data_IF_479438188892
#
_entry.id   IF_479438188892
#
_cell.length_a   1.000
_cell.length_b   1.000
_cell.length_c   1.000
_cell.angle_alpha   90.00
_cell.angle_beta   90.00
_cell.angle_gamma   90.00
#
_symmetry.space_group_name_H-M   'P 1'
#
loop_
_entity.id
_entity.type
_entity.pdbx_description
1 polymer ?
#
# COMPACT_ATOMS: atom_id res chain seq x y z
N UNK A 1 4.78 -13.66 -4.38
CA UNK A 1 3.73 -12.22 -3.41
C UNK A 1 3.28 -11.57 -4.92
N UNK A 2 2.36 -10.89 -4.31
CA UNK A 2 1.14 -10.60 -5.58
C UNK A 2 1.05 -8.71 -5.23
N UNK A 3 1.34 -7.71 -5.88
CA UNK A 3 0.99 -6.60 -5.88
C UNK A 3 0.08 -6.29 -4.64
N UNK A 4 0.13 -5.27 -3.92
CA UNK A 4 -0.87 -4.65 -3.01
C UNK A 4 -2.25 -4.08 -4.07
N UNK A 5 -2.05 -4.10 -5.00
CA UNK A 5 -3.44 -3.03 -6.05
C UNK A 5 -3.85 -4.45 -6.95
N UNK A 6 -3.85 -5.79 -6.55
CA UNK A 6 -4.52 -7.42 -6.74
C UNK A 6 -4.96 -7.95 -5.34
N UNK A 7 -4.61 -6.95 -4.28
CA UNK A 7 -5.32 -7.40 -3.28
C UNK A 7 -7.31 -7.24 -3.29
N UNK A 8 -7.56 -8.03 -2.52
CA UNK A 8 -8.98 -7.86 -2.43
C UNK A 8 -9.66 -6.42 -1.93
N UNK A 9 -10.32 -5.83 -2.09
CA UNK A 9 -11.27 -4.77 -0.85
C UNK A 9 -11.47 -5.25 0.21
N UNK A 10 -11.00 -4.88 1.26
CA UNK A 10 -11.55 -4.96 2.58
C UNK A 10 -10.72 -6.48 2.81
N UNK A 11 -9.77 -6.96 2.45
CA UNK A 11 -9.17 -8.13 3.40
C UNK A 11 -7.90 -7.44 3.90
N UNK A 12 -7.38 -7.66 4.85
CA UNK A 12 -6.20 -7.19 5.52
C UNK A 12 -4.93 -7.97 4.94
N UNK A 13 -4.12 -7.40 4.88
CA UNK A 13 -2.77 -7.90 4.22
C UNK A 13 -1.36 -7.74 4.83
N UNK A 14 -0.66 -7.95 5.16
CA UNK A 14 0.52 -7.61 5.58
C UNK A 14 1.89 -7.36 4.51
N UNK A 15 2.35 -6.29 4.84
CA UNK A 15 3.24 -6.02 4.01
C UNK A 15 4.53 -6.64 3.79
N UNK A 16 5.23 -7.24 2.73
CA UNK A 16 6.31 -8.20 2.80
C UNK A 16 7.17 -7.22 2.25
N UNK A 17 7.21 -6.69 1.32
CA UNK A 17 8.33 -6.09 0.45
C UNK A 17 7.61 -4.50 -0.15
N UNK A 18 8.84 -3.68 -0.06
CA UNK A 18 8.43 -2.37 -0.88
C UNK A 18 9.53 -2.34 -1.50
N UNK A 19 9.18 -1.91 -2.89
CA UNK A 19 10.11 -1.92 -4.05
C UNK A 19 10.34 -0.80 -4.32
N UNK A 20 10.93 0.01 -5.56
CA UNK A 20 11.34 1.18 -5.82
C UNK A 20 12.47 2.05 -5.33
N UNK A 21 12.30 3.27 -5.40
CA UNK A 21 13.93 3.96 -5.10
C UNK A 21 14.07 4.04 -3.73
N UNK A 22 14.87 4.50 -3.14
CA UNK A 22 14.75 4.74 -1.72
C UNK A 22 14.37 6.32 -1.31
N UNK A 23 14.09 6.76 -2.23
CA UNK A 23 13.06 7.88 -2.16
C UNK A 23 11.31 7.57 -2.38
N UNK A 24 10.89 6.68 -2.94
CA UNK A 24 9.94 5.75 -2.79
C UNK A 24 9.28 5.44 -1.65
N UNK A 25 10.86 4.61 -1.34
CA UNK A 25 10.32 4.05 0.11
C UNK A 25 10.03 4.67 1.09
N UNK A 26 10.88 5.41 1.36
CA UNK A 26 11.09 6.93 2.08
C UNK A 26 9.74 7.71 2.37
N UNK A 27 8.90 7.59 1.39
CA UNK A 27 7.89 8.54 1.63
C UNK A 27 6.47 7.11 1.53
N UNK A 28 6.67 6.10 1.14
CA UNK A 28 5.53 5.35 1.49
C UNK A 28 6.03 4.94 3.57
N UNK A 29 7.16 4.94 3.67
CA UNK A 29 7.49 4.69 5.16
C UNK A 29 7.12 5.81 5.74
N UNK A 30 7.10 7.19 5.66
CA UNK A 30 6.13 8.39 6.19
C UNK A 30 4.65 7.96 6.26
N UNK A 31 3.92 7.71 5.33
CA UNK A 31 2.99 7.16 5.24
C UNK A 31 2.58 5.98 6.05
N UNK A 32 3.46 5.59 6.51
CA UNK A 32 2.95 4.51 7.31
C UNK A 32 3.02 2.91 6.95
N UNK A 33 3.58 2.96 5.48
CA UNK A 33 3.84 1.31 4.56
C UNK A 33 5.04 0.84 5.45
N UNK A 34 5.32 0.03 6.13
CA UNK A 34 6.33 -0.44 6.80
C UNK A 34 6.58 -2.13 6.42
N UNK A 35 7.06 -3.17 5.92
CA UNK A 35 7.02 -4.06 6.10
C UNK A 35 7.62 -4.43 7.58
N UNK A 36 6.36 -5.83 7.10
CA UNK A 36 5.46 -6.57 8.47
C UNK A 36 4.51 -5.72 9.04
N UNK A 37 4.09 -4.63 7.98
CA UNK A 37 3.17 -3.77 9.27
C UNK A 37 1.77 -4.25 8.29
N UNK A 38 0.43 -3.98 8.85
CA UNK A 38 -1.06 -4.44 8.11
C UNK A 38 -1.30 -3.13 7.28
N UNK A 39 -1.68 -3.23 5.97
CA UNK A 39 -2.93 -2.72 5.13
C UNK A 39 -3.81 -3.36 4.80
N UNK A 40 -5.04 -2.63 4.80
CA UNK A 40 -6.29 -3.09 4.16
C UNK A 40 -6.58 -1.95 3.07
N UNK A 41 -7.16 -3.25 1.92
CA UNK A 41 -7.42 -2.21 0.91
C UNK A 41 -9.08 -1.20 1.15
N UNK A 42 -9.58 -0.21 1.03
CA UNK A 42 -10.87 0.27 1.90
C UNK A 42 -11.22 -0.22 -0.34
N UNK A 43 -10.61 0.90 -1.27
CA UNK A 43 -11.11 1.21 -2.43
C UNK A 43 -10.60 1.29 -3.57
N UNK A 44 -11.01 1.06 -4.43
CA UNK A 44 -10.00 1.61 -5.91
C UNK A 44 -10.84 2.59 -6.97
N UNK A 45 -10.11 3.22 -6.72
CA UNK A 45 -11.01 4.48 -7.65
C UNK A 45 -9.94 5.47 -8.60
N UNK A 46 -10.30 5.11 -10.48
CA UNK A 46 -9.49 5.78 -11.49
C UNK A 46 -8.24 5.93 -11.18
N UNK A 47 -7.67 4.81 -10.89
CA UNK A 47 -6.00 5.03 -10.76
C UNK A 47 -5.43 5.18 -9.31
N UNK A 48 -6.14 5.37 -8.50
CA UNK A 48 -5.81 5.34 -7.14
C UNK A 48 -6.52 4.27 -6.29
N UNK A 49 -5.62 4.18 -5.00
CA UNK A 49 -5.62 3.23 -4.09
C UNK A 49 -6.30 3.13 -2.87
N UNK A 50 -7.01 3.52 -1.79
CA UNK A 50 -7.34 4.18 -1.15
C UNK A 50 -7.65 2.62 0.03
N UNK A 51 -6.12 2.63 1.34
CA UNK A 51 -5.95 1.53 1.93
C UNK A 51 -5.92 2.38 3.26
N UNK A 52 -6.10 1.51 4.48
CA UNK A 52 -6.12 1.88 5.70
C UNK A 52 -4.62 1.06 6.44
N UNK A 53 -3.80 1.93 6.48
CA UNK A 53 -2.89 1.98 7.19
C UNK A 53 -2.23 2.41 8.62
N UNK A 54 -2.57 1.85 9.69
CA UNK A 54 -1.93 2.16 10.86
C UNK A 54 -3.31 3.18 11.68
N UNK A 55 -4.41 2.87 11.03
CA UNK A 55 -5.59 3.54 11.88
C UNK A 55 -5.98 4.78 10.89
N UNK A 56 -5.41 4.73 10.07
CA UNK A 56 -5.06 6.01 9.12
C UNK A 56 -5.70 6.03 7.56
N UNK A 57 -6.46 6.82 6.82
CA UNK A 57 -7.31 6.06 5.51
C UNK A 57 -6.00 7.08 4.75
N UNK A 58 -5.48 6.70 3.59
CA UNK A 58 -4.46 7.25 2.72
C UNK A 58 -4.88 6.66 1.39
N UNK A 59 -4.77 7.69 0.35
CA UNK A 59 -4.63 7.61 -1.23
C UNK A 59 -3.58 7.21 -1.70
N UNK A 60 -2.83 6.09 -2.45
CA UNK A 60 -1.97 6.25 -2.90
C UNK A 60 -2.03 5.73 -4.84
N UNK A 61 -0.81 6.23 -5.83
CA UNK A 61 -1.34 5.66 -7.05
C UNK A 61 -1.21 4.90 -7.20
N UNK A 62 -1.52 4.08 -8.58
CA UNK A 62 -1.57 2.69 -8.77
C UNK A 62 -0.19 2.20 -9.08
N UNK A 63 0.63 3.23 -9.16
CA UNK A 63 2.01 3.29 -9.44
C UNK A 63 2.66 2.75 -7.88
N UNK A 64 2.40 3.36 -7.21
CA UNK A 64 3.01 3.35 -5.99
C UNK A 64 2.55 1.79 -5.13
N UNK A 65 1.17 1.63 -5.58
CA UNK A 65 0.46 -0.19 -4.92
C UNK A 65 1.43 -0.71 -6.18
N UNK A 66 1.54 -1.04 -6.52
CA UNK A 66 2.76 -1.96 -7.28
C UNK A 66 4.13 -2.44 -6.82
N UNK A 67 4.22 -1.22 -6.01
CA UNK A 67 5.72 -1.49 -5.33
C UNK A 67 5.49 -2.25 -3.96
N UNK A 68 3.94 -1.95 -3.35
CA UNK A 68 3.79 -3.34 -2.28
C UNK A 68 3.65 -4.36 -2.42
N UNK A 69 3.87 -5.17 -1.53
CA UNK A 69 3.99 -6.65 -1.98
C UNK A 69 3.74 -7.07 -0.59
#
# INVERSE_FOLDING_TARGET
>A
MMPLMLAQIGEENIIRKIGGSPEIKQHLENLGFVVGGTVTVVNALGGNVIVNVKESRVAISEEMAKKIM
#
